data_IF_372270339951
#
_entry.id   IF_372270339951
#
_cell.length_a   1.000
_cell.length_b   1.000
_cell.length_c   1.000
_cell.angle_alpha   90.00
_cell.angle_beta   90.00
_cell.angle_gamma   90.00
#
_symmetry.space_group_name_H-M   'P 1'
#
loop_
_entity.id
_entity.type
_entity.pdbx_description
1 polymer ?
#
# COMPACT_ATOMS: atom_id res chain seq x y z
N UNK A 1 5.88 -8.52 -34.61
CA UNK A 1 4.07 -8.98 -34.38
C UNK A 1 4.01 -9.83 -32.76
N UNK A 2 2.78 -8.91 -32.05
CA UNK A 2 2.16 -9.30 -31.02
C UNK A 2 1.77 -10.57 -31.09
N UNK A 3 2.17 -11.67 -29.92
CA UNK A 3 1.50 -12.91 -30.13
C UNK A 3 0.14 -13.45 -29.67
N UNK A 4 -0.75 -14.19 -30.38
CA UNK A 4 -2.18 -13.91 -30.00
C UNK A 4 -2.43 -14.06 -28.85
N UNK A 5 -1.73 -15.12 -27.93
CA UNK A 5 -1.37 -14.70 -26.55
C UNK A 5 -1.63 -13.81 -25.88
N UNK A 6 -0.62 -12.70 -26.15
CA UNK A 6 -0.34 -11.31 -25.23
C UNK A 6 -2.09 -10.54 -25.91
N UNK A 7 -2.24 -10.43 -27.11
CA UNK A 7 -3.63 -9.73 -27.48
C UNK A 7 -4.71 -10.25 -26.43
N UNK A 8 -4.87 -11.59 -26.12
CA UNK A 8 -5.92 -12.22 -25.84
C UNK A 8 -5.99 -11.61 -23.92
N UNK A 9 -4.33 -11.95 -23.28
CA UNK A 9 -4.49 -11.23 -22.39
C UNK A 9 -4.66 -10.26 -22.17
N UNK A 10 -4.13 -9.03 -23.17
CA UNK A 10 -4.56 -7.77 -22.95
C UNK A 10 -6.07 -7.57 -23.08
N UNK A 11 -6.76 -7.86 -23.46
CA UNK A 11 -8.28 -8.17 -24.12
C UNK A 11 -8.81 -8.43 -22.49
N UNK A 12 -8.86 -9.64 -21.75
CA UNK A 12 -9.29 -9.85 -20.78
C UNK A 12 -9.18 -8.46 -19.91
N UNK A 13 -7.65 -8.75 -19.58
CA UNK A 13 -7.46 -6.69 -18.43
C UNK A 13 -8.28 -6.16 -18.74
N UNK A 14 -8.77 -5.62 -20.07
CA UNK A 14 -9.33 -4.66 -20.03
C UNK A 14 -10.55 -4.69 -19.54
N UNK A 15 -11.62 -6.03 -19.92
CA UNK A 15 -12.92 -6.32 -19.64
C UNK A 15 -12.82 -6.49 -18.30
N UNK A 16 -11.58 -6.58 -17.71
CA UNK A 16 -11.60 -6.87 -15.67
C UNK A 16 -11.74 -5.42 -15.12
N UNK A 17 -10.48 -4.41 -15.90
CA UNK A 17 -10.13 -3.41 -15.04
C UNK A 17 -10.12 -2.37 -15.50
N UNK A 18 -11.37 -1.87 -16.99
CA UNK A 18 -11.59 -0.90 -17.72
C UNK A 18 -10.06 0.29 -17.70
N UNK A 19 -8.74 -0.76 -18.03
CA UNK A 19 -7.53 -0.33 -18.16
C UNK A 19 -6.69 -0.91 -18.89
N UNK A 20 -5.68 -0.36 -19.93
CA UNK A 20 -4.66 -1.03 -20.62
C UNK A 20 -3.21 -0.92 -19.65
N UNK A 21 -3.73 0.06 -18.42
CA UNK A 21 -2.27 -0.08 -17.63
C UNK A 21 -2.20 -1.63 -17.55
N UNK A 22 -0.40 -1.18 -16.72
CA UNK A 22 0.14 -2.48 -15.78
C UNK A 22 -0.47 -2.40 -14.51
N UNK A 23 -1.57 -3.45 -14.57
CA UNK A 23 -1.61 -3.33 -12.88
C UNK A 23 -0.42 -3.12 -11.72
N UNK A 24 -0.75 -2.97 -10.75
CA UNK A 24 0.21 -2.94 -10.00
C UNK A 24 0.49 -4.39 -9.59
N UNK A 25 2.42 -4.56 -9.61
CA UNK A 25 2.97 -5.54 -9.30
C UNK A 25 2.69 -6.03 -8.17
N UNK A 26 2.50 -7.55 -7.92
CA UNK A 26 2.06 -8.19 -6.80
C UNK A 26 3.72 -8.66 -5.69
N UNK A 27 4.29 -7.33 -5.50
CA UNK A 27 5.41 -7.38 -4.71
C UNK A 27 4.89 -7.90 -3.20
N UNK A 28 6.34 -8.32 -2.42
CA UNK A 28 6.05 -8.82 -1.26
C UNK A 28 5.13 -8.38 -0.13
N UNK A 29 3.51 -8.42 -0.11
CA UNK A 29 3.24 -8.00 0.77
C UNK A 29 3.56 -7.40 2.07
N UNK A 30 3.44 -6.02 2.18
CA UNK A 30 4.07 -5.44 3.90
C UNK A 30 2.94 -5.59 4.94
N UNK A 31 2.67 -6.58 6.01
CA UNK A 31 2.03 -6.29 6.89
C UNK A 31 1.80 -5.06 8.16
N UNK A 32 2.85 -4.25 7.54
CA UNK A 32 2.91 -3.35 8.19
C UNK A 32 2.13 -1.70 7.91
N UNK A 33 2.27 -1.72 6.68
CA UNK A 33 1.51 -0.91 5.52
C UNK A 33 0.14 -1.26 5.04
N UNK A 34 -0.55 -1.48 5.94
CA UNK A 34 -2.07 -1.80 5.71
C UNK A 34 -2.68 -0.74 6.23
N UNK A 35 -4.25 -0.35 4.80
CA UNK A 35 -5.08 1.08 5.29
C UNK A 35 -5.35 1.70 7.10
N UNK A 36 -5.48 0.27 7.39
CA UNK A 36 -5.85 0.29 8.61
C UNK A 36 -4.79 0.65 9.67
N UNK A 37 -3.38 0.43 9.42
CA UNK A 37 -2.52 1.10 9.62
C UNK A 37 -1.83 2.03 9.96
N UNK A 38 -2.19 2.64 8.37
CA UNK A 38 -2.03 4.17 7.67
C UNK A 38 -2.99 4.71 8.06
N UNK A 39 -4.31 4.52 8.75
CA UNK A 39 -5.16 5.15 8.99
C UNK A 39 -5.44 6.08 10.83
N UNK A 40 -4.66 4.95 11.73
CA UNK A 40 -4.11 4.57 12.75
C UNK A 40 -3.03 5.72 13.19
N UNK A 41 -1.99 5.26 12.16
CA UNK A 41 -1.11 6.32 12.16
C UNK A 41 -1.36 7.85 12.14
N UNK A 42 -2.18 8.25 10.93
CA UNK A 42 -2.43 9.34 10.37
C UNK A 42 -3.22 10.18 11.61
N UNK A 43 -4.28 9.52 12.37
CA UNK A 43 -4.88 9.72 13.47
C UNK A 43 -4.23 10.26 14.79
N UNK A 44 -3.22 9.42 14.81
CA UNK A 44 -2.07 9.59 16.08
C UNK A 44 -1.95 10.74 15.88
N UNK A 45 -0.64 10.94 14.55
CA UNK A 45 0.07 12.55 14.46
C UNK A 45 -1.16 13.37 14.46
N UNK A 46 -2.19 13.12 13.99
CA UNK A 46 -2.99 14.73 13.68
C UNK A 46 -3.80 14.76 15.20
N UNK A 47 -4.02 14.28 15.59
CA UNK A 47 -4.40 14.37 17.59
C UNK A 47 -3.19 14.98 18.02
N UNK A 48 -2.11 14.49 18.25
CA UNK A 48 -1.30 15.42 18.70
C UNK A 48 0.48 14.96 17.99
N UNK A 49 0.25 16.22 17.25
CA UNK A 49 1.34 16.50 16.13
C UNK A 49 3.16 16.34 16.64
N UNK A 50 3.09 16.96 17.95
CA UNK A 50 4.70 16.53 18.87
C UNK A 50 4.67 15.03 19.16
N UNK A 51 4.23 14.52 19.01
CA UNK A 51 4.43 13.26 19.69
C UNK A 51 5.73 12.68 18.50
N UNK A 52 6.62 11.81 19.64
CA UNK A 52 7.75 11.24 18.84
C UNK A 52 7.17 10.16 17.88
N UNK A 53 8.01 9.74 16.63
CA UNK A 53 8.17 8.58 16.34
C UNK A 53 8.26 7.56 17.40
N UNK A 54 9.00 7.66 18.40
CA UNK A 54 9.67 6.23 19.42
C UNK A 54 8.25 6.41 20.29
N UNK A 55 6.88 7.46 20.80
CA UNK A 55 5.92 6.89 20.99
C UNK A 55 5.37 6.26 20.65
N UNK A 56 4.61 7.36 19.33
CA UNK A 56 3.79 6.44 18.45
C UNK A 56 4.00 4.87 18.50
N UNK A 57 5.11 4.81 18.18
CA UNK A 57 5.57 3.10 17.66
C UNK A 57 5.37 2.41 18.86
N UNK A 58 5.57 2.89 20.39
CA UNK A 58 5.17 1.46 21.37
C UNK A 58 3.78 1.76 21.67
N UNK A 59 2.58 2.87 21.27
CA UNK A 59 1.20 3.10 21.22
C UNK A 59 0.80 2.26 20.24
N UNK A 60 1.28 2.44 19.13
CA UNK A 60 0.34 1.49 17.99
C UNK A 60 1.04 0.44 17.81
N UNK A 61 2.08 0.09 18.48
CA UNK A 61 2.77 -1.40 18.18
C UNK A 61 3.01 -1.44 17.02
N UNK A 62 3.67 -0.65 16.36
CA UNK A 62 4.22 -0.47 14.93
C UNK A 62 5.53 -0.40 14.96
N UNK A 63 6.35 -1.52 14.32
CA UNK A 63 8.19 -0.57 14.35
C UNK A 63 8.10 0.60 13.71
N UNK A 64 9.09 1.43 14.56
CA UNK A 64 9.90 2.45 14.16
C UNK A 64 10.16 2.48 12.36
N UNK A 65 10.78 1.78 12.11
CA UNK A 65 11.06 1.60 10.66
C UNK A 65 9.86 1.37 9.95
N UNK A 66 9.02 0.80 10.26
CA UNK A 66 7.22 1.18 9.60
C UNK A 66 6.93 2.07 9.63
N UNK A 67 6.69 2.54 10.76
CA UNK A 67 6.19 4.11 10.93
C UNK A 67 6.51 5.13 10.00
N UNK A 68 8.14 4.90 10.03
CA UNK A 68 8.80 5.94 9.32
C UNK A 68 8.17 5.82 7.43
N UNK A 69 7.90 4.53 7.31
CA UNK A 69 7.62 4.17 5.64
C UNK A 69 5.96 4.58 5.48
N UNK A 70 4.99 4.45 6.50
CA UNK A 70 3.87 4.91 6.18
C UNK A 70 3.74 6.30 6.11
#
# INVERSE_FOLDING_TARGET
>A
MPCRQTISKLAKKFDETDSVDDTPRSGRPTTAKTEENIQLVSEAFVLNPQTSQRRASSELQISRTSLRRI
#
